data_IF_094038162954
#
_entry.id   IF_094038162954
#
_cell.length_a   1.000
_cell.length_b   1.000
_cell.length_c   1.000
_cell.angle_alpha   90.00
_cell.angle_beta   90.00
_cell.angle_gamma   90.00
#
_symmetry.space_group_name_H-M   'P 1'
#
loop_
_entity.id
_entity.type
_entity.pdbx_description
1 polymer ?
#
# COMPACT_ATOMS: atom_id res chain seq x y z
N UNK A 1 30.00 0.33 33.21
CA UNK A 1 29.79 -1.06 33.46
C UNK A 1 28.63 -1.68 32.78
N UNK A 2 29.62 -2.80 32.36
CA UNK A 2 29.00 -3.57 31.36
C UNK A 2 28.69 -4.57 31.71
N UNK A 3 27.29 -4.62 31.60
CA UNK A 3 26.89 -5.86 32.26
C UNK A 3 26.33 -7.24 31.05
N UNK A 4 27.50 -8.10 30.78
CA UNK A 4 27.53 -9.15 30.54
C UNK A 4 26.33 -10.04 30.79
N UNK A 5 25.47 -10.54 29.58
CA UNK A 5 24.59 -11.65 29.79
C UNK A 5 25.24 -12.70 29.96
N UNK A 6 24.73 -13.33 31.18
CA UNK A 6 24.89 -14.58 31.26
C UNK A 6 24.72 -16.00 30.52
N UNK A 7 25.26 -16.85 29.94
CA UNK A 7 24.76 -17.83 29.32
C UNK A 7 23.28 -18.65 30.02
N UNK A 8 22.31 -18.30 29.25
CA UNK A 8 21.22 -19.62 30.16
C UNK A 8 19.84 -18.68 29.70
N UNK A 9 19.26 -17.69 30.33
CA UNK A 9 18.15 -17.79 30.95
C UNK A 9 17.51 -15.75 30.62
N UNK A 10 17.68 -15.82 28.92
CA UNK A 10 17.44 -14.75 28.77
C UNK A 10 15.69 -14.89 27.73
N UNK A 11 14.59 -14.51 28.54
CA UNK A 11 12.94 -14.29 28.52
C UNK A 11 12.83 -14.01 26.75
N UNK A 12 12.32 -14.61 25.62
CA UNK A 12 12.18 -14.64 24.36
C UNK A 12 12.03 -13.04 23.92
N UNK A 13 11.18 -12.43 24.94
CA UNK A 13 10.64 -10.63 25.21
C UNK A 13 12.07 -9.82 24.98
N UNK A 14 12.57 -10.24 26.41
CA UNK A 14 13.97 -9.38 26.16
C UNK A 14 14.99 -9.87 25.39
N UNK A 15 15.45 -11.09 24.62
CA UNK A 15 16.38 -10.95 23.69
C UNK A 15 15.87 -10.43 22.21
N UNK A 16 13.97 -10.48 22.15
CA UNK A 16 13.52 -9.64 21.31
C UNK A 16 13.92 -8.33 20.98
N UNK A 17 14.21 -7.67 22.49
CA UNK A 17 13.92 -6.33 22.38
C UNK A 17 15.45 -5.92 22.33
N UNK A 18 16.57 -6.40 22.74
CA UNK A 18 17.52 -6.81 22.71
C UNK A 18 18.43 -6.99 21.22
N UNK A 19 17.66 -7.36 20.52
CA UNK A 19 17.77 -7.71 18.79
C UNK A 19 17.49 -6.55 18.46
N UNK A 20 16.43 -5.88 18.72
CA UNK A 20 16.02 -4.63 18.10
C UNK A 20 16.71 -3.68 18.06
N UNK A 21 17.37 -3.36 19.44
CA UNK A 21 18.69 -2.42 20.00
C UNK A 21 19.52 -2.24 18.84
N UNK A 22 20.31 -3.93 18.86
CA UNK A 22 21.62 -3.92 18.43
C UNK A 22 21.02 -3.65 16.83
N UNK A 23 20.38 -3.96 16.25
CA UNK A 23 20.13 -3.42 14.94
C UNK A 23 19.87 -1.95 14.83
N UNK A 24 19.01 -1.80 15.77
CA UNK A 24 18.93 0.05 15.79
C UNK A 24 20.45 0.29 15.79
N UNK A 25 21.21 -0.04 16.44
CA UNK A 25 22.33 0.76 16.86
C UNK A 25 23.70 0.59 15.98
N UNK A 26 23.54 -0.42 15.44
CA UNK A 26 24.51 -0.42 14.07
C UNK A 26 24.00 -0.82 12.84
N UNK A 27 22.63 -0.79 12.62
CA UNK A 27 21.86 -0.47 11.45
C UNK A 27 21.74 -1.72 10.94
N UNK A 28 22.45 -2.98 10.99
CA UNK A 28 22.07 -4.46 10.98
C UNK A 28 22.72 -5.19 11.94
N UNK A 29 22.60 -6.45 11.78
CA UNK A 29 22.73 -7.78 12.23
C UNK A 29 22.59 -8.87 11.46
N UNK A 30 23.26 -9.94 11.78
CA UNK A 30 23.08 -10.98 10.96
C UNK A 30 22.86 -12.23 11.60
N UNK A 31 22.29 -13.24 11.47
CA UNK A 31 21.50 -14.60 12.60
C UNK A 31 22.82 -14.97 12.93
N UNK A 32 23.84 -15.26 12.18
CA UNK A 32 24.92 -16.00 12.52
C UNK A 32 25.29 -15.18 13.63
N UNK A 33 25.75 -14.19 14.17
CA UNK A 33 26.56 -13.18 14.88
C UNK A 33 25.34 -12.84 16.08
N UNK A 34 23.69 -12.79 15.91
CA UNK A 34 22.66 -12.67 17.07
C UNK A 34 23.14 -14.35 17.29
N UNK A 35 22.85 -15.37 16.97
CA UNK A 35 23.08 -16.83 17.57
C UNK A 35 24.11 -16.96 18.53
N UNK A 36 25.43 -16.30 17.95
CA UNK A 36 26.20 -16.71 18.92
C UNK A 36 26.18 -15.59 20.51
N UNK A 37 25.67 -14.58 20.13
CA UNK A 37 25.76 -13.60 21.40
C UNK A 37 24.74 -13.94 22.56
N UNK A 38 23.71 -14.35 21.89
CA UNK A 38 22.57 -15.06 22.90
C UNK A 38 22.37 -16.58 22.93
N UNK A 39 23.27 -17.31 22.56
CA UNK A 39 23.53 -18.60 22.49
C UNK A 39 22.27 -19.52 22.38
N UNK A 40 21.26 -19.07 21.26
CA UNK A 40 20.39 -19.76 20.93
C UNK A 40 20.44 -20.27 19.26
N UNK A 41 20.16 -21.32 19.13
CA UNK A 41 20.04 -21.54 17.52
C UNK A 41 19.22 -20.57 16.66
N UNK A 42 20.15 -20.40 15.20
CA UNK A 42 19.66 -19.65 14.39
C UNK A 42 18.04 -19.62 14.02
N UNK A 43 17.30 -20.77 13.98
CA UNK A 43 16.08 -20.99 14.10
C UNK A 43 15.45 -19.97 14.83
N UNK A 44 16.07 -20.14 16.17
CA UNK A 44 15.15 -19.35 17.09
C UNK A 44 15.40 -17.80 16.41
N UNK A 45 16.49 -17.40 15.89
CA UNK A 45 17.16 -16.37 16.01
C UNK A 45 16.02 -15.87 14.80
N UNK A 46 15.76 -16.76 13.36
CA UNK A 46 14.66 -15.91 12.36
C UNK A 46 13.64 -15.72 13.05
N UNK A 47 12.72 -16.79 13.80
CA UNK A 47 11.96 -16.53 14.36
C UNK A 47 11.62 -15.39 15.45
N UNK A 48 12.59 -15.05 16.18
CA UNK A 48 12.48 -13.51 16.60
C UNK A 48 12.12 -12.16 15.52
N UNK A 49 13.20 -12.51 14.63
CA UNK A 49 13.30 -11.70 13.40
C UNK A 49 11.74 -11.55 12.92
N UNK A 50 11.65 -12.38 12.39
CA UNK A 50 10.05 -12.81 11.88
C UNK A 50 9.10 -12.04 12.85
N UNK A 51 9.02 -11.61 13.97
CA UNK A 51 8.14 -11.10 14.87
C UNK A 51 8.85 -9.69 14.86
N UNK A 52 9.57 -9.35 14.88
CA UNK A 52 10.27 -8.07 15.16
C UNK A 52 10.08 -7.38 14.18
N UNK A 53 9.83 -7.71 12.85
CA UNK A 53 9.72 -7.46 11.41
C UNK A 53 8.04 -7.32 11.57
N UNK A 54 7.43 -8.62 12.01
CA UNK A 54 5.79 -8.19 11.63
C UNK A 54 5.37 -7.04 12.67
N UNK A 55 6.72 -6.99 13.87
CA UNK A 55 5.99 -5.76 14.80
C UNK A 55 6.50 -4.43 14.27
N UNK A 56 7.13 -4.61 12.86
CA UNK A 56 7.89 -3.40 12.31
C UNK A 56 9.20 -2.44 13.09
N UNK A 57 9.56 -3.58 13.69
CA UNK A 57 10.97 -2.59 14.44
C UNK A 57 11.71 -3.14 13.80
N UNK A 58 12.26 -3.92 12.89
CA UNK A 58 13.53 -4.24 12.07
C UNK A 58 12.85 -4.59 11.04
N UNK A 59 14.09 -4.92 9.91
CA UNK A 59 13.36 -5.73 8.47
C UNK A 59 14.49 -7.12 7.95
N UNK A 60 14.04 -7.75 7.74
CA UNK A 60 14.42 -8.68 7.16
C UNK A 60 15.38 -8.89 6.06
N UNK A 61 16.59 -9.51 6.08
CA UNK A 61 17.38 -9.85 4.80
C UNK A 61 18.01 -11.39 4.72
N UNK A 62 18.23 -11.99 3.29
CA UNK A 62 18.23 -13.05 3.68
C UNK A 62 19.58 -14.12 4.44
N UNK A 63 20.35 -12.80 5.15
CA UNK A 63 20.82 -13.40 6.18
C UNK A 63 20.72 -12.52 7.80
N UNK A 64 20.01 -11.49 7.90
CA UNK A 64 20.21 -11.16 9.02
C UNK A 64 18.81 -10.16 8.94
N UNK A 65 18.87 -8.79 9.87
CA UNK A 65 18.29 -7.88 9.74
C UNK A 65 18.51 -6.77 9.62
N UNK A 66 17.92 -5.62 9.17
CA UNK A 66 18.75 -4.17 9.20
C UNK A 66 17.42 -2.97 9.82
N UNK A 67 18.02 -2.10 9.98
CA UNK A 67 17.16 -1.04 10.77
C UNK A 67 15.86 -0.92 9.92
N UNK A 68 14.96 -0.79 10.53
CA UNK A 68 13.17 -0.10 10.64
C UNK A 68 14.04 1.05 10.51
N UNK A 69 14.26 2.18 9.48
CA UNK A 69 14.21 3.91 9.45
C UNK A 69 13.35 4.16 10.38
N UNK A 70 13.47 4.63 11.71
CA UNK A 70 12.91 5.14 12.66
C UNK A 70 12.75 7.11 12.55
N UNK A 71 12.38 7.53 11.25
CA UNK A 71 11.72 9.00 11.50
C UNK A 71 10.42 9.03 10.78
N UNK A 72 9.56 8.95 11.53
CA UNK A 72 7.74 9.13 10.86
C UNK A 72 7.84 8.19 9.50
N UNK A 73 8.89 7.00 9.36
CA UNK A 73 9.71 6.66 8.34
C UNK A 73 8.85 5.97 7.44
N UNK A 74 8.75 6.10 6.04
CA UNK A 74 8.31 5.51 4.84
C UNK A 74 8.90 3.89 5.04
N UNK A 75 8.43 3.03 5.33
CA UNK A 75 9.37 1.43 4.88
C UNK A 75 9.71 1.26 3.47
N UNK A 76 10.54 1.16 3.16
CA UNK A 76 10.99 0.23 1.90
C UNK A 76 10.39 -0.18 1.41
N UNK A 77 10.22 0.32 -0.22
CA UNK A 77 9.05 -0.54 -1.08
C UNK A 77 8.77 -2.12 -1.09
N UNK A 78 9.85 -2.80 -0.72
CA UNK A 78 10.21 -4.45 -1.24
C UNK A 78 9.60 -4.75 0.14
N UNK A 79 9.79 -4.08 1.39
CA UNK A 79 9.25 -4.16 2.66
C UNK A 79 7.73 -4.00 2.60
N UNK A 80 7.20 -3.36 2.14
CA UNK A 80 5.65 -2.90 1.91
C UNK A 80 5.04 -3.67 1.38
N UNK A 81 5.66 -4.30 0.28
CA UNK A 81 5.01 -5.45 -0.74
C UNK A 81 4.98 -6.85 0.05
N UNK A 82 5.91 -6.85 0.72
CA UNK A 82 5.56 -8.42 1.49
C UNK A 82 4.76 -8.17 2.14
N UNK A 83 4.40 -7.31 3.28
CA UNK A 83 3.36 -7.32 4.28
C UNK A 83 1.95 -7.38 3.39
N UNK A 84 0.71 -7.72 4.20
CA UNK A 84 -0.38 -8.18 3.98
C UNK A 84 -0.67 -8.45 2.51
N UNK A 85 0.43 -9.45 2.02
CA UNK A 85 0.18 -9.30 0.98
C UNK A 85 -1.10 -10.11 0.16
N UNK A 86 -1.62 -11.00 0.64
CA UNK A 86 -2.72 -11.44 0.72
C UNK A 86 -3.85 -10.53 0.43
N UNK A 87 -3.91 -9.22 1.16
CA UNK A 87 -4.51 -8.74 1.49
C UNK A 87 -4.69 -7.62 -0.13
N UNK A 88 -3.29 -7.36 -0.22
CA UNK A 88 -3.05 -6.58 -1.61
C UNK A 88 -3.50 -7.10 -2.63
N UNK A 89 -3.43 -8.50 -2.91
CA UNK A 89 -3.83 -9.21 -3.80
C UNK A 89 -5.40 -8.99 -4.21
N UNK A 90 -5.66 -9.30 -3.24
CA UNK A 90 -7.64 -9.36 -2.94
C UNK A 90 -8.18 -8.28 -3.46
N UNK A 91 -7.27 -6.80 -3.02
CA UNK A 91 -7.95 -5.41 -3.10
C UNK A 91 -7.67 -5.38 -4.94
N UNK A 92 -6.28 -5.56 -5.05
CA UNK A 92 -5.62 -5.61 -6.18
C UNK A 92 -6.54 -6.14 -7.43
N UNK A 93 -6.72 -7.31 -7.07
CA UNK A 93 -8.00 -7.97 -8.41
C UNK A 93 -8.81 -7.22 -8.26
N UNK A 94 -9.97 -7.24 -7.30
CA UNK A 94 -11.03 -6.19 -7.38
C UNK A 94 -11.28 -5.21 -7.94
N UNK A 95 -10.38 -4.20 -7.71
CA UNK A 95 -9.77 -2.77 -8.31
C UNK A 95 -9.45 -2.97 -9.75
N UNK A 96 -9.07 -3.95 -10.19
CA UNK A 96 -8.81 -4.20 -11.47
C UNK A 96 -9.90 -4.75 -12.28
N UNK A 97 -11.09 -5.65 -11.50
CA UNK A 97 -11.86 -5.91 -12.56
C UNK A 97 -13.23 -4.23 -12.98
N UNK A 98 -12.68 -3.84 -11.93
CA UNK A 98 -13.57 -2.29 -12.27
C UNK A 98 -13.23 -1.69 -13.40
N UNK A 99 -12.00 -1.98 -14.12
CA UNK A 99 -11.05 -1.25 -14.83
C UNK A 99 -11.61 -1.49 -16.37
N UNK A 100 -12.18 -1.12 -17.38
CA UNK A 100 -12.84 -1.33 -18.61
C UNK A 100 -12.06 -0.56 -19.72
N UNK A 101 -11.79 -1.65 -20.53
CA UNK A 101 -10.70 -1.13 -22.13
C UNK A 101 -11.20 0.18 -22.38
N UNK A 102 -10.51 1.12 -22.90
CA UNK A 102 -10.37 2.32 -23.47
C UNK A 102 -10.17 3.58 -22.34
N UNK A 103 -10.52 3.19 -21.31
CA UNK A 103 -10.08 3.66 -19.83
C UNK A 103 -8.50 4.39 -20.16
N UNK A 104 -8.31 5.46 -19.55
CA UNK A 104 -7.17 6.05 -18.74
C UNK A 104 -7.59 6.74 -17.28
N UNK A 105 -6.79 5.38 -16.47
CA UNK A 105 -6.41 5.08 -15.65
C UNK A 105 -5.07 5.95 -14.82
N UNK A 106 -4.94 6.28 -13.34
CA UNK A 106 -3.67 6.00 -12.92
C UNK A 106 -3.60 5.52 -11.55
N UNK A 107 -2.34 4.91 -11.30
CA UNK A 107 -2.01 4.07 -10.42
C UNK A 107 -0.81 4.83 -9.45
N UNK A 108 -1.00 4.59 -8.11
CA UNK A 108 0.36 5.50 -7.21
C UNK A 108 0.90 4.56 -7.43
N UNK A 109 2.30 5.18 -6.77
CA UNK A 109 3.64 4.20 -6.40
C UNK A 109 3.47 3.26 -4.75
N UNK A 110 1.98 2.41 -4.26
CA UNK A 110 1.70 1.88 -3.87
C UNK A 110 1.80 0.36 -4.29
N UNK A 111 2.53 -0.14 -3.44
CA UNK A 111 2.29 -1.86 -3.18
C UNK A 111 0.74 -2.30 -3.22
N UNK A 112 -0.42 -1.87 -3.67
CA UNK A 112 -1.61 -2.77 -3.49
C UNK A 112 -1.89 -2.21 -4.68
N UNK A 113 -1.36 -0.92 -5.07
CA UNK A 113 -0.89 -0.60 -7.25
C UNK A 113 -0.94 -1.52 -7.91
N UNK A 114 0.98 -1.90 -7.27
CA UNK A 114 1.54 -3.03 -8.17
C UNK A 114 0.84 -4.61 -7.75
N UNK A 115 0.32 -4.40 -6.53
CA UNK A 115 -0.76 -5.52 -6.99
C UNK A 115 -2.01 -5.85 -8.37
N UNK A 116 -2.64 -4.80 -8.13
CA UNK A 116 -3.64 -4.21 -9.01
C UNK A 116 -2.70 -4.30 -10.59
N UNK A 117 -1.98 -3.81 -10.41
CA UNK A 117 -0.96 -3.74 -12.00
C UNK A 117 -1.01 -5.14 -12.50
N UNK A 118 -0.13 -6.04 -11.50
CA UNK A 118 -0.19 -7.11 -11.87
C UNK A 118 -1.24 -8.34 -12.41
N UNK A 119 -2.76 -8.16 -11.40
CA UNK A 119 -3.87 -8.34 -12.40
C UNK A 119 -4.41 -7.51 -13.59
N UNK A 120 -3.93 -6.69 -13.75
CA UNK A 120 -4.30 -5.97 -15.12
C UNK A 120 -3.56 -6.41 -16.23
N UNK A 121 -2.53 -6.87 -15.77
CA UNK A 121 -1.33 -7.87 -17.02
C UNK A 121 -1.92 -9.19 -17.06
N UNK A 122 -2.21 -9.71 -16.09
CA UNK A 122 -2.71 -11.45 -16.07
C UNK A 122 -4.06 -11.16 -16.88
N UNK A 123 -5.22 -10.27 -17.01
CA UNK A 123 -6.46 -10.61 -17.00
C UNK A 123 -5.92 -10.37 -19.03
N UNK A 124 -5.49 -9.39 -19.28
CA UNK A 124 -5.15 -9.50 -21.26
C UNK A 124 -6.10 -9.27 -21.59
N UNK A 125 -6.29 -9.26 -22.87
CA UNK A 125 -7.47 -8.43 -23.86
C UNK A 125 -7.19 -7.31 -23.81
N UNK A 126 -6.84 -6.39 -23.29
CA UNK A 126 -6.38 -4.51 -23.74
C UNK A 126 -6.40 -4.36 -24.96
N UNK A 127 -7.04 -3.41 -25.58
CA UNK A 127 -7.12 -2.51 -27.32
C UNK A 127 -6.07 -1.37 -26.41
N UNK A 128 -6.68 -0.70 -25.77
CA UNK A 128 -6.60 0.67 -25.58
C UNK A 128 -6.74 1.26 -23.75
N UNK A 129 -5.84 0.01 -23.25
CA UNK A 129 -6.34 0.88 -21.68
C UNK A 129 -4.91 1.80 -21.69
N UNK A 130 -4.98 2.98 -21.42
CA UNK A 130 -3.98 3.77 -21.13
C UNK A 130 -3.66 4.07 -18.77
N UNK A 131 -2.96 3.82 -18.82
CA UNK A 131 -2.22 4.11 -17.19
C UNK A 131 -1.20 5.10 -16.97
N UNK A 132 -1.37 5.75 -16.06
CA UNK A 132 -0.41 7.10 -15.65
C UNK A 132 -0.12 6.43 -14.45
N UNK A 133 0.99 6.76 -14.00
CA UNK A 133 1.90 5.85 -13.06
C UNK A 133 2.61 7.06 -12.30
N UNK A 134 3.23 7.18 -11.17
CA UNK A 134 4.39 7.88 -10.65
C UNK A 134 5.23 6.01 -9.61
N UNK A 135 4.95 5.22 -9.95
CA UNK A 135 5.68 3.98 -9.36
C UNK A 135 6.70 3.42 -10.58
N UNK A 136 7.82 3.10 -10.44
CA UNK A 136 9.29 2.50 -11.87
C UNK A 136 8.44 1.02 -11.43
N UNK A 137 8.32 0.42 -10.46
CA UNK A 137 7.52 -1.04 -10.23
C UNK A 137 5.90 -1.02 -11.09
N UNK A 138 5.33 -0.57 -11.06
CA UNK A 138 3.86 -0.56 -11.57
C UNK A 138 4.68 0.20 -12.99
N UNK A 139 5.27 0.77 -13.70
CA UNK A 139 5.52 0.99 -14.89
C UNK A 139 6.16 -0.27 -15.56
N UNK A 140 7.33 -0.82 -14.48
CA UNK A 140 7.98 -1.93 -15.29
C UNK A 140 7.18 -2.92 -15.45
N UNK A 141 5.81 -3.36 -14.36
CA UNK A 141 5.05 -4.63 -14.39
C UNK A 141 4.21 -4.19 -15.71
N UNK A 142 3.68 -3.24 -15.90
CA UNK A 142 2.82 -2.74 -17.54
C UNK A 142 3.53 -2.55 -18.67
N UNK A 143 4.91 -1.92 -18.67
CA UNK A 143 5.43 -1.82 -20.10
C UNK A 143 6.04 -2.94 -20.59
N UNK A 144 5.45 -3.10 -22.10
CA UNK A 144 5.10 -4.09 -23.15
C UNK A 144 3.98 -4.89 -23.17
N UNK A 145 3.11 -4.33 -22.15
CA UNK A 145 1.91 -5.72 -22.74
C UNK A 145 0.93 -5.06 -23.66
N UNK A 146 0.34 -6.12 -24.42
CA UNK A 146 -0.05 -5.14 -25.75
C UNK A 146 -1.63 -4.87 -24.94
N UNK A 147 -1.80 -4.02 -25.89
CA UNK A 147 -3.05 -2.20 -25.58
C UNK A 147 -2.98 -1.71 -24.58
N UNK A 148 -1.78 -2.24 -23.73
CA UNK A 148 -1.28 -1.05 -22.67
C UNK A 148 -0.38 0.23 -22.72
N UNK A 149 -1.08 1.19 -22.42
CA UNK A 149 0.30 2.49 -23.17
C UNK A 149 0.42 2.71 -21.46
N UNK A 150 1.65 3.27 -21.38
CA UNK A 150 2.30 3.33 -19.96
C UNK A 150 2.91 4.92 -19.92
N UNK A 151 2.05 5.70 -19.27
CA UNK A 151 2.65 7.19 -18.93
C UNK A 151 3.48 7.40 -17.94
N UNK A 152 4.47 7.99 -17.29
CA UNK A 152 5.27 8.72 -16.07
C UNK A 152 5.45 10.42 -16.19
N UNK A 153 4.60 10.86 -15.08
CA UNK A 153 5.27 12.11 -14.89
C UNK A 153 7.12 12.44 -15.09
N UNK A 154 7.35 13.55 -15.05
CA UNK A 154 8.54 13.68 -15.45
C UNK A 154 8.68 14.32 -13.84
N UNK A 155 10.38 14.15 -13.26
CA UNK A 155 10.66 14.58 -11.77
C UNK A 155 11.94 13.60 -11.52
N UNK A 156 12.22 13.61 -10.00
CA UNK A 156 13.23 13.24 -9.03
C UNK A 156 12.77 11.61 -8.59
N UNK A 157 13.61 10.59 -8.50
CA UNK A 157 13.22 9.19 -7.92
C UNK A 157 13.31 9.31 -6.75
N UNK A 158 12.43 8.96 -5.75
CA UNK A 158 12.95 8.44 -4.65
C UNK A 158 12.42 7.38 -4.43
N UNK A 159 13.93 6.51 -3.96
CA UNK A 159 14.35 5.46 -4.00
C UNK A 159 13.72 4.27 -2.86
N UNK A 160 13.32 5.13 -1.86
CA UNK A 160 12.33 4.21 -0.97
C UNK A 160 11.45 4.12 -0.97
N UNK A 161 10.92 4.44 -2.08
CA UNK A 161 8.98 4.37 -2.61
C UNK A 161 9.27 3.87 -3.79
N UNK A 162 10.29 3.99 -4.97
CA UNK A 162 10.63 4.02 -5.91
C UNK A 162 9.66 4.35 -6.69
N UNK A 163 9.30 5.59 -6.49
CA UNK A 163 8.55 7.01 -6.95
C UNK A 163 8.89 8.15 -7.85
N UNK A 164 8.62 8.52 -8.78
CA UNK A 164 8.78 9.86 -9.30
C UNK A 164 8.22 10.53 -8.05
N UNK A 165 8.29 12.17 -8.12
CA UNK A 165 8.16 13.32 -7.40
C UNK A 165 8.65 14.21 -7.60
N UNK A 166 7.94 15.65 -7.50
CA UNK A 166 8.60 16.85 -7.51
C UNK A 166 7.70 17.75 -8.50
N UNK A 167 8.29 19.10 -8.66
CA UNK A 167 7.33 19.64 -9.59
C UNK A 167 7.39 19.54 -11.06
N UNK A 168 8.45 18.77 -11.49
CA UNK A 168 8.12 18.79 -12.91
C UNK A 168 7.45 17.70 -13.37
N UNK A 169 6.43 17.08 -12.39
CA UNK A 169 5.06 16.41 -12.40
C UNK A 169 4.14 17.23 -13.41
N UNK A 170 3.62 18.10 -12.80
CA UNK A 170 3.10 19.18 -12.95
C UNK A 170 2.24 19.22 -14.65
N UNK A 171 3.44 19.92 -15.22
CA UNK A 171 3.10 19.85 -16.49
C UNK A 171 2.38 18.30 -17.60
N UNK A 172 2.45 17.07 -17.00
CA UNK A 172 1.86 15.77 -17.85
C UNK A 172 0.30 16.39 -16.90
N UNK A 173 -0.18 16.57 -15.80
CA UNK A 173 -1.43 16.60 -15.00
C UNK A 173 -2.69 17.56 -16.05
N UNK A 174 -1.34 18.76 -16.25
CA UNK A 174 -2.15 19.36 -17.73
C UNK A 174 -2.75 19.59 -18.43
N UNK A 175 -2.70 17.95 -19.03
CA UNK A 175 -2.29 17.38 -20.63
C UNK A 175 -2.82 16.09 -20.70
N UNK A 176 -3.43 15.46 -19.61
CA UNK A 176 -4.09 14.02 -19.46
C UNK A 176 -5.35 14.38 -18.46
N UNK A 177 -6.46 13.73 -19.33
CA UNK A 177 -7.80 13.43 -18.53
C UNK A 177 -7.40 11.50 -18.21
N UNK A 178 -8.33 12.16 -16.92
CA UNK A 178 -7.76 10.33 -15.94
C UNK A 178 -9.56 10.37 -15.56
N UNK A 179 -9.93 9.21 -15.98
CA UNK A 179 -11.45 8.98 -15.50
C UNK A 179 -11.03 8.16 -14.16
N UNK A 180 -10.61 6.98 -13.45
CA UNK A 180 -9.79 6.76 -12.06
C UNK A 180 -8.88 6.64 -11.83
N UNK A 181 -8.68 7.27 -10.78
CA UNK A 181 -7.28 7.35 -9.89
C UNK A 181 -7.50 5.95 -8.62
N UNK A 182 -6.59 5.33 -8.88
CA UNK A 182 -6.60 3.86 -7.80
C UNK A 182 -5.39 4.62 -7.01
N UNK A 183 -5.76 4.93 -5.14
CA UNK A 183 -4.73 5.30 -4.43
C UNK A 183 -4.38 4.35 -3.46
N UNK A 184 -3.49 4.25 -3.12
CA UNK A 184 -3.00 3.58 -2.12
C UNK A 184 -2.64 4.44 -0.97
N UNK A 185 -2.57 4.11 -0.08
CA UNK A 185 -2.42 5.22 1.35
C UNK A 185 -1.54 4.64 2.33
N UNK A 186 -1.03 5.17 3.27
CA UNK A 186 0.26 4.97 4.33
C UNK A 186 -0.83 5.02 5.37
N UNK A 187 -2.15 5.90 5.85
CA UNK A 187 -2.88 5.70 6.95
C UNK A 187 -4.26 5.95 6.04
N UNK A 188 -5.28 5.95 6.84
CA UNK A 188 -7.44 6.05 6.36
C UNK A 188 -7.14 6.53 7.83
N UNK A 189 -7.98 7.77 7.68
CA UNK A 189 -9.37 8.24 8.32
C UNK A 189 -10.05 8.93 8.31
N UNK A 190 -11.61 9.10 8.82
CA UNK A 190 -12.80 9.38 8.27
C UNK A 190 -12.37 10.94 8.62
N UNK A 191 -11.34 11.31 9.29
CA UNK A 191 -11.09 12.94 9.48
C UNK A 191 -10.13 13.70 8.16
N UNK A 192 -9.18 12.58 8.39
CA UNK A 192 -8.04 13.43 7.43
C UNK A 192 -8.06 12.91 5.87
N UNK A 193 -8.85 11.59 5.78
CA UNK A 193 -9.10 10.82 4.10
C UNK A 193 -7.78 10.06 4.30
N UNK A 194 -7.30 10.25 2.95
CA UNK A 194 -6.02 9.23 2.68
C UNK A 194 -5.12 9.96 3.21
N UNK A 195 -3.68 9.53 3.88
CA UNK A 195 -3.02 10.35 3.92
C UNK A 195 -1.37 9.12 4.02
N UNK A 196 -0.24 10.40 3.51
CA UNK A 196 0.93 9.45 3.14
C UNK A 196 2.12 10.14 4.00
N UNK A 197 3.32 8.90 4.06
CA UNK A 197 4.66 9.52 4.80
C UNK A 197 5.01 10.81 4.83
N UNK A 198 4.96 10.98 3.72
CA UNK A 198 6.03 12.79 2.96
C UNK A 198 4.84 13.28 2.44
N UNK A 199 5.31 14.21 2.11
CA UNK A 199 4.85 15.40 1.76
C UNK A 199 5.20 15.51 0.40
N UNK A 200 6.19 15.07 -0.62
CA UNK A 200 6.68 14.76 -2.04
C UNK A 200 5.83 13.62 -2.26
N UNK A 201 5.44 12.58 -1.60
CA UNK A 201 4.48 11.52 -2.02
C UNK A 201 2.99 12.20 -2.04
N UNK A 202 2.60 13.01 -1.03
CA UNK A 202 1.39 13.57 -1.41
C UNK A 202 1.40 14.60 -2.14
N UNK A 203 2.46 15.56 -2.54
CA UNK A 203 2.19 16.51 -3.53
C UNK A 203 2.00 15.65 -5.28
N UNK A 204 2.15 14.93 -5.28
CA UNK A 204 2.04 13.93 -6.65
C UNK A 204 0.96 13.27 -6.63
N UNK A 205 0.33 12.58 -5.28
CA UNK A 205 -0.82 12.40 -5.43
C UNK A 205 -1.85 13.22 -5.44
N UNK A 206 -1.84 14.48 -5.07
CA UNK A 206 -2.67 15.50 -5.35
C UNK A 206 -3.10 15.66 -6.76
N UNK A 207 -1.52 15.67 -6.96
CA UNK A 207 -2.68 15.82 -8.98
C UNK A 207 -3.02 14.66 -9.34
N UNK A 208 -3.06 13.78 -9.01
CA UNK A 208 -3.76 12.32 -9.47
C UNK A 208 -5.04 12.52 -9.32
N UNK A 209 -5.45 13.05 -7.81
CA UNK A 209 -6.71 13.02 -7.46
C UNK A 209 -7.71 14.39 -8.01
N UNK A 210 -6.75 15.34 -8.14
CA UNK A 210 -7.30 16.39 -8.75
C UNK A 210 -7.62 16.47 -10.31
N UNK A 211 -6.72 15.75 -11.17
CA UNK A 211 -6.92 15.53 -12.27
C UNK A 211 -8.06 14.26 -12.80
N UNK A 212 -8.19 13.74 -11.61
CA UNK A 212 -9.27 12.08 -12.14
C UNK A 212 -10.66 12.82 -12.18
N UNK A 213 -11.64 12.37 -12.43
CA UNK A 213 -13.07 12.27 -12.62
C UNK A 213 -13.50 11.45 -11.01
N UNK A 214 -12.56 10.21 -11.14
CA UNK A 214 -13.12 9.65 -9.69
C UNK A 214 -12.05 8.64 -9.51
N UNK A 215 -11.98 9.06 -7.57
CA UNK A 215 -10.52 8.49 -6.75
C UNK A 215 -11.24 7.33 -5.52
N UNK A 216 -10.62 6.16 -6.15
CA UNK A 216 -10.83 4.88 -5.82
C UNK A 216 -9.27 5.14 -4.56
N UNK A 217 -10.28 4.31 -3.38
CA UNK A 217 -8.91 4.23 -1.93
C UNK A 217 -8.64 2.90 -2.40
N UNK A 218 -7.26 2.37 -1.93
CA UNK A 218 -6.97 0.92 -2.22
C UNK A 218 -6.26 0.65 -0.58
N UNK A 219 -7.30 0.41 0.02
CA UNK A 219 -6.84 0.56 1.54
C UNK A 219 -6.76 -0.89 2.55
N UNK A 220 -5.40 -1.47 2.95
CA UNK A 220 -6.00 -2.92 3.55
C UNK A 220 -6.24 -2.29 4.92
N UNK A 221 -6.28 -3.49 5.89
CA UNK A 221 -7.05 -3.12 7.35
C UNK A 221 -6.46 -2.53 8.57
N UNK A 222 -4.95 -2.72 7.88
CA UNK A 222 -3.87 -2.11 8.79
C UNK A 222 -3.83 -0.53 8.60
N UNK A 223 -4.08 0.00 8.20
CA UNK A 223 -4.19 1.31 7.38
C UNK A 223 -5.36 2.05 8.11
N UNK A 224 -6.35 1.90 8.61
CA UNK A 224 -7.73 2.55 8.73
C UNK A 224 -7.02 3.02 10.54
N UNK A 225 -8.27 3.80 11.07
CA UNK A 225 -8.25 5.03 11.96
C UNK A 225 -6.74 5.77 12.55
N UNK A 226 -6.07 5.80 11.83
CA UNK A 226 -5.26 6.87 11.78
C UNK A 226 -4.75 7.86 10.54
N UNK A 227 -3.84 8.74 10.86
CA UNK A 227 -3.22 9.69 9.92
C UNK A 227 -1.95 9.56 9.71
N UNK A 228 -1.38 9.75 8.41
CA UNK A 228 0.31 10.00 8.73
C UNK A 228 0.64 11.58 8.14
N UNK A 229 1.56 11.58 7.73
CA UNK A 229 2.07 13.67 7.98
C UNK A 229 1.13 14.18 7.25
N UNK A 230 0.94 13.63 5.89
CA UNK A 230 0.45 14.41 4.50
C UNK A 230 -1.02 14.00 4.08
N UNK A 231 -2.02 14.64 4.28
CA UNK A 231 -3.28 14.63 3.54
C UNK A 231 -2.83 14.58 2.21
N UNK A 232 -3.47 13.58 0.86
CA UNK A 232 -3.59 14.22 -0.16
C UNK A 232 -4.92 13.87 -1.08
N UNK A 233 -6.01 13.41 -0.07
CA UNK A 233 -7.22 13.11 -0.65
C UNK A 233 -8.06 12.95 0.79
N UNK A 234 -8.92 14.07 0.56
CA UNK A 234 -9.81 14.74 1.69
C UNK A 234 -11.28 12.91 1.14
N UNK A 235 -11.45 12.86 2.80
CA UNK A 235 -12.71 11.72 2.35
C UNK A 235 -13.52 12.06 1.49
N UNK A 236 -14.18 13.19 1.52
CA UNK A 236 -15.28 13.59 0.38
C UNK A 236 -15.06 13.53 -0.47
N UNK A 237 -13.91 13.59 -1.20
CA UNK A 237 -12.84 13.61 -2.65
C UNK A 237 -13.10 12.00 -3.05
N UNK A 238 -13.37 11.16 -2.34
CA UNK A 238 -13.44 9.64 -2.61
C UNK A 238 -14.93 9.27 -3.37
N UNK A 239 -14.34 8.34 -4.41
CA UNK A 239 -16.12 7.50 -5.23
C UNK A 239 -15.96 6.56 -4.66
N UNK A 240 -14.79 6.00 -3.99
CA UNK A 240 -15.27 4.12 -3.90
C UNK A 240 -13.74 4.13 -3.20
N UNK A 241 -13.73 3.51 -2.22
CA UNK A 241 -12.59 2.09 -1.50
C UNK A 241 -12.76 0.70 -1.18
N UNK A 242 -11.71 0.32 -2.07
CA UNK A 242 -12.05 -1.08 -2.04
C UNK A 242 -10.84 -1.64 -1.17
N UNK A 243 -11.16 -2.88 0.28
CA UNK A 243 -10.50 -3.01 1.35
C UNK A 243 -10.78 -4.45 1.48
N UNK A 244 -9.85 -5.14 2.21
CA UNK A 244 -9.99 -6.26 2.51
C UNK A 244 -11.03 -6.59 4.12
N UNK A 245 -11.25 -7.80 4.11
CA UNK A 245 -12.74 -7.96 4.98
C UNK A 245 -12.87 -7.53 6.53
N UNK A 246 -11.15 -7.25 6.79
CA UNK A 246 -10.45 -7.25 8.30
C UNK A 246 -11.06 -5.50 8.36
N UNK A 247 -11.34 -4.93 7.40
CA UNK A 247 -11.33 -3.43 7.85
C UNK A 247 -12.58 -3.08 8.20
N UNK A 248 -12.73 -2.24 9.16
CA UNK A 248 -13.92 -1.76 10.67
C UNK A 248 -15.30 -1.44 9.76
N UNK A 249 -15.84 -2.53 9.95
CA UNK A 249 -17.46 -2.11 9.08
C UNK A 249 -18.00 -1.62 9.89
N UNK A 250 -17.75 -0.87 10.63
CA UNK A 250 -18.50 0.57 11.37
C UNK A 250 -18.25 1.80 10.57
N UNK A 251 -16.60 1.99 10.25
CA UNK A 251 -16.44 3.22 9.76
C UNK A 251 -16.59 2.33 7.75
N UNK A 252 -16.76 1.11 7.43
CA UNK A 252 -17.06 1.03 6.35
C UNK A 252 -18.54 1.60 5.97
N UNK A 253 -19.44 1.52 6.57
CA UNK A 253 -20.92 1.84 6.65
C UNK A 253 -20.93 3.27 6.83
N UNK A 254 -19.97 3.89 7.54
CA UNK A 254 -20.42 5.46 7.85
C UNK A 254 -19.68 5.66 6.57
N UNK A 255 -19.04 5.01 5.53
CA UNK A 255 -18.60 5.84 4.42
C UNK A 255 -19.83 5.39 3.57
N UNK A 256 -20.42 4.51 3.31
CA UNK A 256 -21.65 4.09 2.49
C UNK A 256 -22.43 5.54 2.90
N UNK A 257 -23.01 5.34 4.13
CA UNK A 257 -23.62 6.75 4.35
C UNK A 257 -23.29 8.13 4.26
N UNK A 258 -22.26 8.38 3.19
CA UNK A 258 -21.83 9.28 3.31
C UNK A 258 -21.46 9.60 1.66
N UNK A 259 -22.46 8.16 0.90
CA UNK A 259 -22.40 7.99 -0.66
C UNK A 259 -20.89 7.39 -1.13
N UNK A 260 -20.02 7.14 -0.29
CA UNK A 260 -18.95 6.47 -0.83
C UNK A 260 -19.04 5.10 -1.04
N UNK A 261 -19.06 4.49 -2.32
CA UNK A 261 -18.99 2.65 -2.49
C UNK A 261 -17.70 2.06 -1.67
N UNK A 262 -18.43 1.05 -0.90
CA UNK A 262 -17.35 -0.06 0.27
C UNK A 262 -17.26 -0.69 -0.71
N UNK A 263 -16.25 -1.70 -1.14
CA UNK A 263 -15.94 -3.20 -1.31
C UNK A 263 -15.00 -3.67 -0.53
N UNK A 264 -15.58 -4.31 0.08
CA UNK A 264 -14.96 -5.64 0.97
C UNK A 264 -14.55 -6.67 0.58
N UNK A 265 -13.29 -7.14 0.22
CA UNK A 265 -12.79 -8.56 -0.51
C UNK A 265 -12.21 -9.54 0.74
N UNK A 266 -12.69 -10.55 0.19
CA UNK A 266 -12.02 -11.83 1.32
C UNK A 266 -10.65 -12.17 0.61
N UNK A 267 -9.80 -12.66 1.50
CA UNK A 267 -8.43 -12.73 1.35
C UNK A 267 -8.80 -14.14 0.34
N UNK A 268 -9.32 -14.67 0.39
CA UNK A 268 -9.83 -16.27 -0.14
C UNK A 268 -10.28 -16.38 -1.52
N UNK A 269 -11.21 -14.95 -1.95
CA UNK A 269 -11.14 -14.42 -3.35
C UNK A 269 -12.71 -14.63 -3.36
N UNK A 270 -13.54 -14.54 -2.84
CA UNK A 270 -15.18 -14.19 -2.99
C UNK A 270 -15.61 -13.11 -2.69
N UNK A 271 -15.51 -11.87 -3.57
CA UNK A 271 -16.21 -10.57 -3.44
C UNK A 271 -18.01 -10.83 -3.40
N UNK A 272 -17.70 -10.55 -2.18
CA UNK A 272 -19.68 -10.26 -1.28
C UNK A 272 -19.72 -8.99 -2.19
N UNK A 273 -20.65 -9.40 -3.08
CA UNK A 273 -21.33 -8.19 -3.72
C UNK A 273 -22.40 -7.54 -2.47
N UNK A 274 -22.26 -6.16 -2.62
CA UNK A 274 -23.31 -5.95 -1.60
C UNK A 274 -24.91 -5.46 -2.68
N UNK A 275 -26.01 -6.12 -2.26
CA UNK A 275 -27.21 -6.66 -2.79
C UNK A 275 -27.67 -5.09 -3.62
N UNK A 276 -27.68 -4.87 -4.89
CA UNK A 276 -28.09 -4.00 -5.44
C UNK A 276 -29.73 -3.36 -5.08
N UNK A 277 -29.78 -2.03 -4.64
CA UNK A 277 -31.15 -1.70 -4.48
C UNK A 277 -31.66 -0.64 -5.33
N UNK A 278 -31.49 -0.74 -6.66
CA UNK A 278 -31.65 0.22 -7.94
C UNK A 278 -32.55 -0.55 -8.89
N UNK A 279 -33.79 -1.37 -8.20
CA UNK A 279 -34.84 -1.93 -9.01
C UNK A 279 -36.32 -1.72 -7.97
N UNK A 280 -36.67 -0.66 -7.38
CA UNK A 280 -37.93 0.14 -7.68
C UNK A 280 -38.23 1.20 -7.26
N UNK A 281 -38.36 1.70 -8.33
CA UNK A 281 -38.97 3.19 -8.56
C UNK A 281 -39.08 3.61 -9.68
N UNK A 282 -40.24 2.82 -10.80
CA UNK A 282 -40.33 2.41 -12.39
C UNK A 282 -42.21 1.52 -12.06
N UNK A 283 -42.85 1.51 -11.77
CA UNK A 283 -44.12 1.45 -11.78
C UNK A 283 -45.15 1.77 -11.30
N UNK A 284 -45.77 3.21 -11.58
CA UNK A 284 -47.22 3.56 -11.15
C UNK A 284 -47.38 4.55 -11.88
N UNK A 285 -47.96 4.56 -13.13
CA UNK A 285 -48.73 5.35 -13.80
C UNK A 285 -49.28 5.04 -15.00
N UNK A 286 -50.26 4.48 -15.25
CA UNK A 286 -51.52 4.39 -15.63
C UNK A 286 -52.98 4.37 -15.00
#
# INVERSE_FOLDING_TARGET
MTIQPTHGDVFAEERQQHIARIVEEHGRARVAELSRLFGVSGVTIRKDLDLLEQQGRLVRTHGGAVVAHRTGAERAFDIRERLQRAEKDAIGRAAAAMVVDGESIALDASTTALAMARHLTSRGGWVHLTVITNGLRIAAELAGHPGITVAMPAGFVRWEALSIVGPLSEGLFDKVNIQRAFMGAAAFSLEAGLTDATEEEAQIKRLFVTTATEVVGLVDHTKWERAAFATFCPTASLAAVVADAAAPHAIAELLRTRGIDVQLVDVAGVATRSVDRRAAAGSTSS
#
